data_IF_867507385725
#
_entry.id   IF_867507385725
#
_cell.length_a   1.000
_cell.length_b   1.000
_cell.length_c   1.000
_cell.angle_alpha   90.00
_cell.angle_beta   90.00
_cell.angle_gamma   90.00
#
_symmetry.space_group_name_H-M   'P 1'
#
loop_
_entity.id
_entity.type
_entity.pdbx_description
1 polymer ?
#
# COMPACT_ATOMS: atom_id res chain seq x y z
N UNK A 1 -7.03 16.87 -19.73
CA UNK A 1 -7.49 15.84 -19.71
C UNK A 1 -7.26 14.43 -19.57
N UNK A 2 -7.24 13.36 -18.59
CA UNK A 2 -6.54 12.59 -18.73
C UNK A 2 -7.53 11.31 -18.65
N UNK A 3 -7.54 10.56 -19.86
CA UNK A 3 -8.30 9.57 -20.58
C UNK A 3 -7.66 8.25 -19.32
N UNK A 4 -8.82 8.48 -18.55
CA UNK A 4 -8.65 7.45 -17.33
C UNK A 4 -8.70 6.11 -17.50
N UNK A 5 -7.63 5.46 -18.16
CA UNK A 5 -7.38 4.52 -17.93
C UNK A 5 -7.60 3.43 -16.76
N UNK A 6 -8.96 2.89 -17.11
CA UNK A 6 -9.69 1.93 -16.28
C UNK A 6 -9.37 0.87 -16.87
N UNK A 7 -8.50 0.22 -16.47
CA UNK A 7 -8.08 -1.51 -16.24
C UNK A 7 -7.68 -2.32 -15.38
N UNK A 8 -7.98 -3.40 -15.73
CA UNK A 8 -8.28 -4.69 -14.58
C UNK A 8 -6.83 -4.93 -14.00
N UNK A 9 -5.44 -4.68 -14.16
CA UNK A 9 -4.16 -4.25 -14.19
C UNK A 9 -4.31 -3.23 -12.93
N UNK A 10 -4.77 -1.79 -13.36
CA UNK A 10 -4.62 -1.05 -12.82
C UNK A 10 -5.44 -1.30 -11.32
N UNK A 11 -6.70 -1.71 -11.45
CA UNK A 11 -7.76 -2.24 -10.19
C UNK A 11 -6.83 -3.13 -9.50
N UNK A 12 -6.20 -4.47 -10.08
CA UNK A 12 -5.49 -5.43 -9.11
C UNK A 12 -4.17 -4.36 -8.35
N UNK A 13 -3.45 -3.48 -9.18
CA UNK A 13 -2.38 -2.47 -8.60
C UNK A 13 -2.58 -1.66 -7.34
N UNK A 14 -4.40 -1.30 -7.84
CA UNK A 14 -4.82 -0.37 -6.26
C UNK A 14 -5.28 -1.10 -5.14
N UNK A 15 -5.51 -2.66 -5.44
CA UNK A 15 -6.12 -3.55 -4.69
C UNK A 15 -5.03 -4.16 -3.47
N UNK A 16 -3.67 -4.25 -4.26
CA UNK A 16 -2.82 -4.66 -3.57
C UNK A 16 -2.02 -3.49 -2.82
N UNK A 17 -2.05 -2.33 -3.14
CA UNK A 17 -1.70 -1.23 -2.26
C UNK A 17 -2.59 -0.40 -1.18
N UNK A 18 -3.69 -1.62 -1.06
CA UNK A 18 -4.58 -1.28 -0.32
C UNK A 18 -5.52 -0.05 -0.42
N UNK A 19 -5.69 0.60 -1.60
CA UNK A 19 -6.60 1.61 -2.24
C UNK A 19 -7.80 0.80 -2.32
N UNK A 20 -8.84 0.22 -1.55
CA UNK A 20 -10.00 -0.61 -1.92
C UNK A 20 -10.68 0.47 -2.32
N UNK A 21 -10.98 1.59 -2.28
CA UNK A 21 -12.28 2.28 -2.78
C UNK A 21 -11.98 2.85 -4.00
N UNK A 22 -10.52 2.99 -4.36
CA UNK A 22 -10.16 3.42 -5.99
C UNK A 22 -10.20 2.15 -6.43
N UNK A 23 -10.23 1.21 -6.31
CA UNK A 23 -9.64 -0.45 -7.03
C UNK A 23 -11.16 -0.70 -7.24
N UNK A 24 -12.03 -0.63 -6.23
CA UNK A 24 -13.84 -0.94 -5.87
C UNK A 24 -14.30 -0.02 -7.39
N UNK A 25 -14.21 1.44 -7.40
CA UNK A 25 -14.59 2.18 -8.31
C UNK A 25 -14.56 1.65 -9.84
N UNK A 26 -12.59 1.13 -10.01
CA UNK A 26 -12.36 0.43 -11.07
C UNK A 26 -12.99 -0.44 -11.79
N UNK A 27 -13.12 -1.58 -10.84
CA UNK A 27 -13.61 -2.84 -10.85
C UNK A 27 -15.49 -2.72 -11.46
N UNK A 28 -15.89 -1.66 -10.64
CA UNK A 28 -17.06 -1.66 -11.12
C UNK A 28 -17.69 -0.86 -12.27
N UNK A 29 -16.56 0.33 -12.42
CA UNK A 29 -16.67 0.81 -14.00
C UNK A 29 -16.45 -0.38 -15.36
N UNK A 30 -15.25 -1.09 -14.98
CA UNK A 30 -15.00 -2.63 -16.12
C UNK A 30 -15.96 -3.76 -15.96
N UNK A 31 -16.81 -3.89 -14.84
CA UNK A 31 -18.16 -4.76 -15.04
C UNK A 31 -19.51 -4.39 -15.59
N UNK A 32 -19.36 -3.00 -15.55
CA UNK A 32 -20.55 -2.22 -16.47
C UNK A 32 -19.64 -2.31 -17.88
N UNK A 33 -18.59 -2.35 -18.12
CA UNK A 33 -18.54 -2.59 -20.16
C UNK A 33 -18.37 -3.79 -20.25
N UNK A 34 -17.76 -4.64 -19.29
CA UNK A 34 -17.12 -6.71 -19.29
C UNK A 34 -17.85 -7.08 -18.80
N UNK A 35 -18.10 -7.99 -18.56
CA UNK A 35 -18.25 -9.23 -17.58
C UNK A 35 -17.68 -10.19 -17.75
N UNK A 36 -16.36 -10.24 -16.91
CA UNK A 36 -15.30 -10.82 -16.46
C UNK A 36 -16.14 -11.49 -15.37
N UNK A 37 -15.53 -13.16 -14.35
CA UNK A 37 -15.60 -13.99 -13.15
C UNK A 37 -14.63 -13.13 -12.50
N UNK A 38 -13.52 -12.68 -13.23
CA UNK A 38 -12.30 -12.18 -12.06
C UNK A 38 -12.96 -10.62 -11.92
N UNK A 39 -13.56 -10.13 -12.66
CA UNK A 39 -14.10 -8.45 -12.21
C UNK A 39 -14.93 -8.69 -11.04
N UNK A 40 -15.59 -9.59 -10.82
CA UNK A 40 -16.95 -9.68 -9.94
C UNK A 40 -16.04 -10.14 -8.71
N UNK A 41 -15.35 -11.61 -8.85
CA UNK A 41 -14.49 -11.92 -7.79
C UNK A 41 -13.51 -10.86 -7.15
N UNK A 42 -12.71 -9.63 -7.95
CA UNK A 42 -12.53 -8.59 -7.35
C UNK A 42 -14.02 -7.32 -6.94
N UNK A 43 -14.24 -7.03 -7.00
CA UNK A 43 -15.75 -6.87 -6.28
C UNK A 43 -15.92 -7.34 -4.61
N UNK A 44 -16.42 -8.66 -4.95
CA UNK A 44 -16.70 -9.28 -4.16
C UNK A 44 -15.80 -9.32 -2.83
N UNK A 45 -14.36 -9.61 -3.37
CA UNK A 45 -13.04 -8.81 -2.08
C UNK A 45 -12.73 -7.64 -2.21
N UNK A 46 -12.96 -6.10 -2.79
CA UNK A 46 -12.96 -4.99 -2.25
C UNK A 46 -13.79 -4.29 -1.21
N UNK A 47 -15.18 -5.12 -1.63
CA UNK A 47 -16.52 -4.67 -0.46
C UNK A 47 -16.21 -5.51 1.01
N UNK A 48 -15.93 -6.92 1.00
CA UNK A 48 -15.43 -7.54 2.02
C UNK A 48 -14.18 -6.70 2.75
N UNK A 49 -13.16 -6.37 1.88
CA UNK A 49 -11.80 -5.13 2.55
C UNK A 49 -12.25 -4.26 2.98
N UNK A 50 -13.14 -3.23 2.73
CA UNK A 50 -13.88 -2.21 2.94
C UNK A 50 -14.75 -2.02 4.47
N UNK A 51 -15.57 -3.09 4.30
CA UNK A 51 -16.35 -3.43 5.57
C UNK A 51 -15.28 -3.96 6.63
N UNK A 52 -14.30 -4.43 6.12
CA UNK A 52 -12.89 -4.65 7.06
C UNK A 52 -11.84 -3.32 7.70
N UNK A 53 -11.82 -2.51 6.32
CA UNK A 53 -11.04 -1.12 6.61
C UNK A 53 -11.24 -0.25 7.54
N UNK A 54 -12.17 -0.54 8.41
CA UNK A 54 -12.49 0.42 9.61
C UNK A 54 -11.52 0.30 10.78
N UNK A 55 -10.99 -0.33 10.89
CA UNK A 55 -9.83 -0.98 11.67
C UNK A 55 -8.55 -1.01 11.22
N UNK A 56 -7.99 -0.87 10.09
CA UNK A 56 -6.41 -0.82 9.15
C UNK A 56 -6.15 0.80 9.22
N UNK A 57 -4.78 1.16 9.32
CA UNK A 57 -4.37 2.64 8.89
C UNK A 57 -4.64 2.79 6.75
N UNK A 58 -4.71 4.13 7.07
CA UNK A 58 -4.92 4.47 5.34
C UNK A 58 -3.73 3.94 4.75
N UNK A 59 -3.93 3.56 3.48
CA UNK A 59 -2.25 3.34 2.94
C UNK A 59 -1.71 4.30 3.30
N UNK A 60 -1.58 5.55 2.80
CA UNK A 60 -0.80 6.44 3.01
C UNK A 60 -0.15 6.74 4.77
N UNK A 61 -1.22 6.72 5.68
CA UNK A 61 -0.58 6.55 6.82
C UNK A 61 0.86 5.55 7.18
N UNK A 62 0.09 4.25 6.56
CA UNK A 62 1.04 2.73 6.34
C UNK A 62 2.22 3.10 5.82
N UNK A 63 1.97 3.75 4.77
CA UNK A 63 3.21 4.21 4.14
C UNK A 63 4.52 5.97 4.77
N UNK A 64 3.61 6.47 5.37
CA UNK A 64 4.49 7.28 6.26
C UNK A 64 5.01 6.48 7.67
N UNK A 65 4.08 5.81 8.53
CA UNK A 65 4.66 4.70 9.77
C UNK A 65 6.21 4.09 8.97
N UNK A 66 6.03 3.49 8.08
CA UNK A 66 7.34 2.42 7.05
C UNK A 66 8.74 3.37 7.30
N UNK A 67 7.89 4.50 6.03
CA UNK A 67 9.19 5.66 6.53
C UNK A 67 9.52 6.03 7.51
N UNK A 68 9.17 6.62 8.32
CA UNK A 68 9.83 6.93 10.19
C UNK A 68 10.32 5.28 10.54
N UNK A 69 9.69 4.48 10.79
CA UNK A 69 10.82 3.37 11.24
C UNK A 69 12.03 2.79 10.23
N UNK A 70 12.11 3.61 9.27
CA UNK A 70 13.36 3.39 8.00
C UNK A 70 14.36 4.48 8.72
N UNK A 71 13.75 5.77 8.98
CA UNK A 71 14.68 6.48 9.33
C UNK A 71 15.11 6.45 10.67
N UNK A 72 14.22 5.69 11.40
CA UNK A 72 14.98 5.50 12.48
C UNK A 72 15.78 4.67 13.12
N UNK A 73 16.02 3.80 11.80
CA UNK A 73 16.83 2.25 11.69
C UNK A 73 17.98 3.21 11.28
N UNK A 74 17.79 3.87 10.50
CA UNK A 74 18.78 4.28 9.49
C UNK A 74 19.78 5.43 11.16
N UNK A 75 19.25 6.15 11.92
CA UNK A 75 19.69 6.82 12.70
C UNK A 75 20.73 6.00 13.44
N UNK A 76 20.14 4.74 14.36
CA UNK A 76 20.40 3.93 15.08
C UNK A 76 21.38 2.87 14.50
N UNK A 77 21.58 2.62 13.05
CA UNK A 77 22.49 2.04 12.78
C UNK A 77 24.30 3.13 12.75
N UNK A 78 23.50 4.52 12.48
CA UNK A 78 24.69 5.35 12.67
C UNK A 78 25.53 6.11 13.79
N UNK A 79 24.51 5.58 14.79
CA UNK A 79 24.64 5.83 16.20
C UNK A 79 26.13 4.73 17.08
N UNK A 80 25.24 3.38 15.94
CA UNK A 80 25.75 1.86 16.40
C UNK A 80 27.59 2.26 15.84
N UNK A 81 27.81 2.28 14.67
CA UNK A 81 28.95 2.90 14.05
C UNK A 81 29.75 3.50 14.67
N UNK A 82 29.23 5.07 15.45
CA UNK A 82 29.78 5.79 16.19
C UNK A 82 30.55 5.44 17.24
N UNK A 83 29.72 4.26 17.82
CA UNK A 83 29.89 3.73 19.06
C UNK A 83 31.08 2.33 19.21
N UNK A 84 31.03 2.00 17.96
CA UNK A 84 32.18 0.91 17.51
C UNK A 84 33.28 1.39 17.07
N UNK A 85 33.36 2.54 16.21
CA UNK A 85 34.98 3.81 16.28
C UNK A 85 35.25 4.07 17.23
N UNK A 86 34.39 4.66 18.31
CA UNK A 86 34.79 5.52 19.70
C UNK A 86 35.61 4.15 20.68
N UNK A 87 34.89 2.69 20.84
CA UNK A 87 35.07 1.52 21.29
C UNK A 87 36.48 1.58 21.12
N UNK A 88 36.63 0.87 20.11
CA UNK A 88 38.03 1.03 18.92
C UNK A 88 39.32 1.65 19.57
N UNK A 89 39.05 2.88 19.51
CA UNK A 89 40.12 3.80 20.12
C UNK A 89 40.70 3.90 21.77
N UNK A 90 39.60 3.05 22.47
CA UNK A 90 39.69 3.06 24.18
C UNK A 90 40.25 1.97 24.28
N UNK A 91 40.66 0.89 23.03
CA UNK A 91 41.06 -0.49 23.95
C UNK A 91 42.43 -0.59 22.72
#
# INVERSE_FOLDING_TARGET
MSQNIRTLELARLYERQGYYKDALEIYLHLHGQKTGTEIQAGINRMNEKLEKAGLEPLPEEKTALNFEKWLMLLILRHRLDNFIKIRKRLS
#
